data_IF_635215358097
#
_entry.id   IF_635215358097
#
_cell.length_a   1.000
_cell.length_b   1.000
_cell.length_c   1.000
_cell.angle_alpha   90.00
_cell.angle_beta   90.00
_cell.angle_gamma   90.00
#
_symmetry.space_group_name_H-M   'P 1'
#
loop_
_entity.id
_entity.type
_entity.pdbx_description
1 polymer ?
#
# COMPACT_ATOMS: atom_id res chain seq x y z
N UNK A 1 4.37 3.96 5.41
CA UNK A 1 4.33 5.41 5.94
C UNK A 1 3.79 6.11 4.68
N UNK A 2 1.96 6.22 4.70
CA UNK A 2 1.14 6.79 4.48
C UNK A 2 -0.08 7.13 5.24
N UNK A 3 0.11 7.03 6.14
CA UNK A 3 -1.11 7.16 7.18
C UNK A 3 -1.20 8.91 8.08
N UNK A 4 -0.44 9.34 7.90
CA UNK A 4 0.47 10.46 8.57
C UNK A 4 -0.88 11.50 7.94
N UNK A 5 -1.16 11.82 6.75
CA UNK A 5 -2.26 12.78 6.07
C UNK A 5 -3.30 12.10 6.08
N UNK A 6 -4.02 11.27 6.62
CA UNK A 6 -5.86 11.05 6.73
C UNK A 6 -5.78 11.28 7.97
N UNK A 7 -6.06 12.21 8.62
CA UNK A 7 -6.64 12.31 9.98
C UNK A 7 -8.32 12.18 10.05
N UNK A 8 -8.63 12.16 8.65
CA UNK A 8 -10.36 12.08 8.24
C UNK A 8 -11.05 10.88 7.99
N UNK A 9 -10.13 10.22 7.84
CA UNK A 9 -10.37 8.72 7.19
C UNK A 9 -10.62 7.82 8.71
N UNK A 10 -10.23 8.23 9.48
CA UNK A 10 -10.49 7.01 10.84
C UNK A 10 -11.42 6.84 11.65
N UNK A 11 -11.45 5.41 11.12
CA UNK A 11 -13.40 4.78 12.38
C UNK A 11 -12.65 4.91 13.63
N UNK A 12 -11.37 3.95 13.64
CA UNK A 12 -11.30 3.85 15.56
C UNK A 12 -9.11 4.10 15.51
N UNK A 13 -9.29 4.47 16.70
CA UNK A 13 -7.82 4.53 17.28
C UNK A 13 -7.79 4.13 18.59
N UNK A 14 -6.40 3.76 18.51
CA UNK A 14 -6.16 2.69 19.87
C UNK A 14 -4.39 2.97 19.91
N UNK A 15 -4.14 3.35 21.58
CA UNK A 15 -2.70 2.98 21.61
C UNK A 15 -2.12 1.72 22.11
N UNK A 16 -1.56 0.86 21.63
CA UNK A 16 -1.00 -0.36 21.99
C UNK A 16 -0.23 -0.24 22.95
N UNK A 17 -0.06 -1.21 23.95
CA UNK A 17 0.75 -0.95 25.31
C UNK A 17 0.75 -0.20 25.98
N UNK A 18 -0.36 0.48 26.33
CA UNK A 18 -0.67 1.36 26.77
C UNK A 18 0.08 1.04 28.52
N UNK A 19 -0.41 0.18 29.10
CA UNK A 19 0.41 -0.17 30.47
C UNK A 19 1.87 -0.55 30.45
N UNK A 20 2.44 -0.50 29.36
CA UNK A 20 3.77 -0.49 28.99
C UNK A 20 4.47 1.09 29.18
N UNK A 21 5.81 1.15 29.61
CA UNK A 21 6.37 2.22 29.65
C UNK A 21 6.27 2.85 28.04
N UNK A 22 6.59 4.62 27.84
CA UNK A 22 6.49 4.81 26.51
C UNK A 22 6.86 4.63 25.29
N UNK A 23 8.08 4.53 25.76
CA UNK A 23 8.90 3.66 24.24
C UNK A 23 8.73 2.34 23.81
N UNK A 24 7.40 1.23 23.97
CA UNK A 24 7.14 0.52 23.80
C UNK A 24 5.57 0.73 23.55
N UNK A 25 4.78 1.67 23.37
CA UNK A 25 3.68 2.36 22.67
C UNK A 25 3.60 2.66 21.16
N UNK A 26 2.60 2.05 20.88
CA UNK A 26 2.42 2.46 19.26
C UNK A 26 0.67 2.37 18.81
N UNK A 27 0.60 3.63 17.95
CA UNK A 27 -0.62 4.12 17.48
C UNK A 27 -1.11 2.94 16.91
N UNK A 28 -2.38 3.15 16.97
CA UNK A 28 -2.89 1.58 15.88
C UNK A 28 -4.18 2.60 15.43
N UNK A 29 -4.67 2.69 13.99
CA UNK A 29 -6.08 2.89 13.55
C UNK A 29 -6.52 2.16 12.60
N UNK A 30 -7.88 1.80 13.00
CA UNK A 30 -8.81 1.23 11.82
C UNK A 30 -9.06 2.67 10.69
N UNK A 31 -8.80 2.10 9.03
CA UNK A 31 -9.41 3.45 8.80
C UNK A 31 -10.57 2.91 7.49
N UNK A 32 -10.85 4.02 6.89
CA UNK A 32 -12.32 3.47 5.73
C UNK A 32 -11.39 2.96 4.54
N UNK A 33 -10.63 2.05 3.83
CA UNK A 33 -10.29 2.02 2.69
C UNK A 33 -10.57 2.67 1.64
N UNK A 34 -11.71 2.73 1.07
CA UNK A 34 -12.68 3.67 0.42
C UNK A 34 -11.98 5.20 0.08
N UNK A 35 -12.51 5.74 0.96
CA UNK A 35 -11.85 7.00 1.52
C UNK A 35 -10.72 6.76 1.58
N UNK A 36 -9.73 6.10 2.51
CA UNK A 36 -8.58 6.29 2.65
C UNK A 36 -7.65 6.49 0.99
N UNK A 37 -8.40 5.31 0.08
CA UNK A 37 -7.57 5.82 -1.30
C UNK A 37 -7.96 6.53 -2.14
N UNK A 38 -9.37 7.27 -1.81
CA UNK A 38 -9.59 8.38 -2.74
C UNK A 38 -8.55 9.60 -2.33
N UNK A 39 -8.75 9.92 -0.84
CA UNK A 39 -7.89 10.72 -0.08
C UNK A 39 -6.79 10.78 -0.97
N UNK A 40 -6.02 9.87 -0.79
CA UNK A 40 -4.31 9.84 -1.37
C UNK A 40 -4.34 9.99 -2.95
N UNK A 41 -5.73 9.77 -3.87
CA UNK A 41 -5.51 9.37 -5.31
C UNK A 41 -5.48 11.34 -4.97
N UNK A 42 -6.69 12.11 -4.57
CA UNK A 42 -6.04 13.80 -4.46
C UNK A 42 -4.88 14.02 -4.18
N UNK A 43 -4.31 13.84 -3.15
CA UNK A 43 -3.34 14.30 -2.86
C UNK A 43 -2.28 14.14 -4.28
N UNK A 44 -2.09 12.92 -4.68
CA UNK A 44 -1.29 12.84 -5.81
C UNK A 44 -1.05 13.40 -6.85
N UNK A 45 -2.68 13.59 -7.25
CA UNK A 45 -2.81 14.07 -8.22
C UNK A 45 -3.20 15.74 -8.13
N UNK A 46 -2.98 16.33 -7.29
CA UNK A 46 -2.83 17.65 -6.87
C UNK A 46 -1.06 17.73 -6.53
N UNK A 47 -0.43 17.46 -6.22
CA UNK A 47 1.23 17.33 -6.26
C UNK A 47 1.78 18.57 -7.23
N UNK A 48 2.45 19.32 -6.63
CA UNK A 48 3.15 19.99 -8.36
C UNK A 48 4.61 19.24 -8.28
N UNK A 49 4.13 19.24 -9.55
CA UNK A 49 5.76 18.34 -10.25
C UNK A 49 5.19 16.90 -10.34
N UNK A 50 4.19 16.60 -10.34
CA UNK A 50 4.33 15.35 -10.06
C UNK A 50 2.90 14.98 -11.38
N UNK A 51 3.54 14.04 -12.14
CA UNK A 51 2.60 13.98 -13.05
C UNK A 51 2.33 12.49 -12.80
N UNK A 52 1.08 11.65 -13.42
CA UNK A 52 0.20 10.16 -12.99
C UNK A 52 0.18 9.88 -14.08
N UNK A 53 1.07 8.67 -14.77
CA UNK A 53 0.93 7.97 -15.77
C UNK A 53 0.36 6.35 -15.47
N UNK A 54 -0.71 5.91 -15.97
CA UNK A 54 -0.72 4.90 -15.85
C UNK A 54 -0.36 3.87 -16.93
N UNK A 55 0.27 3.18 -16.96
CA UNK A 55 1.29 2.06 -17.58
C UNK A 55 2.01 0.72 -16.66
N UNK A 56 2.19 -0.14 -17.75
CA UNK A 56 3.02 -1.37 -17.01
C UNK A 56 4.60 -0.95 -17.72
N UNK A 57 5.21 -0.83 -16.60
CA UNK A 57 6.93 -0.53 -16.41
C UNK A 57 7.16 -2.20 -17.13
N UNK A 58 8.08 -2.87 -17.49
CA UNK A 58 8.46 -3.72 -18.01
C UNK A 58 10.23 -3.86 -18.12
N UNK A 59 10.71 -2.44 -18.57
CA UNK A 59 12.09 -2.58 -18.26
C UNK A 59 12.44 -1.22 -17.85
N UNK A 60 13.93 -1.49 -17.58
CA UNK A 60 14.85 0.06 -17.31
C UNK A 60 16.06 -0.19 -18.28
N UNK A 61 15.58 1.39 -18.30
CA UNK A 61 16.47 1.71 -19.81
C UNK A 61 18.18 2.11 -19.25
N UNK A 62 19.14 1.51 -19.55
CA UNK A 62 20.52 1.87 -18.88
C UNK A 62 21.05 2.43 -20.06
N UNK A 63 21.90 3.57 -19.96
CA UNK A 63 23.32 4.06 -20.67
C UNK A 63 24.63 3.37 -20.88
N UNK A 64 25.50 4.23 -21.24
CA UNK A 64 26.75 4.20 -21.04
C UNK A 64 27.24 3.82 -19.56
N UNK A 65 27.92 3.09 -19.11
CA UNK A 65 28.16 2.97 -17.72
C UNK A 65 27.16 2.47 -16.92
N UNK A 66 26.55 1.87 -17.35
CA UNK A 66 25.50 1.13 -16.60
C UNK A 66 24.17 2.38 -15.31
N UNK A 67 24.72 3.41 -16.06
CA UNK A 67 23.62 4.59 -16.04
C UNK A 67 22.21 4.65 -16.08
N UNK A 68 21.13 4.21 -14.72
CA UNK A 68 20.12 4.73 -15.30
C UNK A 68 19.39 6.04 -16.25
N UNK A 69 18.55 5.95 -17.45
CA UNK A 69 18.20 6.70 -18.32
C UNK A 69 16.90 6.59 -18.48
N UNK A 70 15.57 5.88 -17.59
CA UNK A 70 14.57 5.62 -17.52
C UNK A 70 14.17 4.86 -17.88
N UNK A 71 13.02 3.91 -17.99
CA UNK A 71 12.22 2.93 -17.97
C UNK A 71 11.33 2.63 -19.41
N UNK A 72 11.18 1.49 -20.04
CA UNK A 72 10.09 0.77 -21.01
C UNK A 72 8.87 0.48 -20.40
N UNK A 73 7.73 0.74 -20.79
CA UNK A 73 6.52 0.65 -20.98
C UNK A 73 6.11 -0.44 -21.68
N UNK A 74 4.81 -1.73 -21.38
CA UNK A 74 4.28 -2.83 -22.25
C UNK A 74 4.38 -2.46 -23.69
N UNK A 75 3.62 -1.50 -23.78
CA UNK A 75 3.69 -1.11 -25.38
C UNK A 75 4.61 -0.21 -25.94
N UNK A 76 5.85 -0.28 -25.01
CA UNK A 76 7.27 0.14 -25.92
C UNK A 76 7.43 1.70 -25.64
N UNK A 77 6.67 2.35 -24.91
CA UNK A 77 7.22 4.02 -24.90
C UNK A 77 8.03 3.87 -24.09
N UNK A 78 8.83 4.59 -24.07
CA UNK A 78 10.47 4.77 -22.93
C UNK A 78 9.73 6.31 -22.62
N UNK A 79 9.81 6.10 -21.19
CA UNK A 79 10.02 7.46 -20.19
C UNK A 79 10.95 7.39 -19.44
N UNK A 80 12.12 8.86 -20.21
CA UNK A 80 13.05 9.29 -19.78
C UNK A 80 13.84 9.85 -18.57
N UNK A 81 14.26 9.77 -17.44
CA UNK A 81 14.66 9.91 -16.06
C UNK A 81 16.14 9.36 -15.23
N UNK A 82 16.43 10.95 -14.83
CA UNK A 82 18.19 10.46 -14.14
C UNK A 82 17.72 9.24 -12.83
N UNK A 83 16.69 9.31 -12.78
CA UNK A 83 16.81 7.89 -11.26
C UNK A 83 15.35 7.47 -11.17
N UNK A 84 15.43 6.20 -11.09
CA UNK A 84 13.79 5.26 -11.25
C UNK A 84 14.43 4.84 -9.75
N UNK A 85 12.70 4.88 -9.08
CA UNK A 85 11.97 4.14 -7.47
C UNK A 85 11.07 3.19 -8.32
N UNK A 86 11.67 2.18 -7.78
CA UNK A 86 10.79 0.56 -8.22
C UNK A 86 10.12 0.61 -6.41
N UNK A 87 8.56 0.26 -6.87
CA UNK A 87 7.64 0.04 -5.52
C UNK A 87 6.47 -0.66 -6.35
N UNK A 88 6.82 -1.92 -7.18
CA UNK A 88 6.08 -2.94 -7.80
C UNK A 88 5.20 -3.75 -6.27
N UNK A 89 5.27 -3.50 -5.49
CA UNK A 89 4.28 -4.28 -3.78
C UNK A 89 4.03 -5.84 -4.78
N UNK A 90 3.44 -6.40 -5.02
CA UNK A 90 2.80 -7.82 -4.52
C UNK A 90 2.85 -8.29 -6.42
N UNK A 91 2.91 -7.02 -7.21
CA UNK A 91 2.44 -7.13 -8.78
C UNK A 91 3.56 -7.96 -9.31
N UNK A 92 4.92 -7.88 -9.22
CA UNK A 92 6.21 -7.99 -9.96
C UNK A 92 6.13 -9.47 -9.61
N UNK A 93 5.82 -10.43 -10.93
CA UNK A 93 5.90 -11.86 -11.15
C UNK A 93 4.48 -12.52 -9.92
N UNK A 94 3.86 -11.53 -9.91
CA UNK A 94 2.90 -11.88 -8.56
C UNK A 94 1.73 -13.21 -9.44
N UNK A 95 1.61 -13.90 -7.95
CA UNK A 95 0.82 -14.93 -8.00
C UNK A 95 -0.21 -15.31 -6.53
N UNK A 96 -1.72 -15.52 -7.03
CA UNK A 96 -2.15 -15.91 -5.72
C UNK A 96 -2.27 -17.40 -5.87
N UNK A 97 -2.93 -17.65 -4.71
CA UNK A 97 -2.99 -18.90 -4.06
C UNK A 97 -4.31 -19.61 -3.42
N UNK A 98 -4.80 -20.11 -3.98
CA UNK A 98 -6.33 -20.42 -3.16
C UNK A 98 -6.47 -21.97 -2.82
N UNK A 99 -5.78 -22.37 -1.96
CA UNK A 99 -6.34 -24.19 -1.59
C UNK A 99 -4.84 -24.52 -2.55
N UNK A 100 -5.11 -25.45 -3.43
CA UNK A 100 -4.47 -25.96 -4.21
C UNK A 100 -4.07 -25.34 -5.81
N UNK A 101 -5.16 -24.06 -5.79
CA UNK A 101 -5.12 -23.85 -7.01
C UNK A 101 -4.43 -22.50 -7.04
N UNK A 102 -3.91 -21.97 -8.17
CA UNK A 102 -3.14 -20.27 -8.39
C UNK A 102 -3.24 -20.16 -9.39
N UNK A 103 -3.08 -18.58 -9.61
CA UNK A 103 -3.20 -17.92 -11.39
C UNK A 103 -2.48 -17.06 -10.80
N UNK A 104 -1.52 -16.35 -12.13
CA UNK A 104 -0.96 -15.06 -12.37
C UNK A 104 -1.92 -13.49 -11.41
N UNK A 105 -1.49 -12.96 -10.60
CA UNK A 105 -1.88 -12.13 -10.04
C UNK A 105 -1.45 -10.93 -9.52
N UNK A 106 -1.29 -10.02 -9.48
CA UNK A 106 -0.82 -9.16 -8.20
C UNK A 106 -1.44 -8.84 -6.96
N UNK A 107 -2.69 -8.75 -7.18
CA UNK A 107 -3.93 -8.75 -6.34
C UNK A 107 -5.05 -8.91 -6.96
N UNK A 108 -5.96 -9.89 -5.91
CA UNK A 108 -7.78 -10.56 -6.49
C UNK A 108 -8.10 -9.55 -7.42
N UNK A 109 -8.39 -9.93 -9.07
CA UNK A 109 -9.28 -9.12 -9.39
C UNK A 109 -7.97 -8.13 -10.65
N UNK A 110 -6.52 -8.06 -10.25
CA UNK A 110 -5.54 -7.19 -11.01
C UNK A 110 -4.03 -8.48 -11.98
N UNK A 111 -4.00 -8.02 -12.81
CA UNK A 111 -3.68 -8.65 -13.75
C UNK A 111 -1.67 -8.21 -12.43
N UNK A 112 -1.01 -9.86 -12.71
CA UNK A 112 0.44 -9.30 -12.17
C UNK A 112 1.23 -8.27 -13.27
N UNK A 113 2.19 -8.21 -12.69
CA UNK A 113 3.54 -7.43 -13.45
C UNK A 113 4.02 -8.18 -13.96
N UNK A 114 4.61 -7.92 -15.44
CA UNK A 114 5.89 -8.91 -16.48
C UNK A 114 6.29 -8.66 -16.98
N UNK A 115 8.10 -8.98 -17.17
CA UNK A 115 9.43 -8.05 -17.70
C UNK A 115 10.02 -8.02 -16.78
N UNK A 116 9.49 -7.25 -16.04
CA UNK A 116 10.38 -6.27 -15.07
C UNK A 116 11.09 -7.17 -14.67
N UNK A 117 10.87 -8.45 -13.92
CA UNK A 117 11.34 -9.34 -13.05
C UNK A 117 12.83 -10.48 -13.80
N UNK A 118 12.40 -10.50 -15.12
CA UNK A 118 13.14 -11.07 -16.24
C UNK A 118 14.73 -10.09 -16.78
N UNK A 119 13.92 -9.09 -16.67
CA UNK A 119 15.52 -7.43 -17.24
C UNK A 119 15.71 -7.56 -15.71
N UNK A 120 15.46 -7.20 -14.47
CA UNK A 120 16.16 -7.37 -13.12
C UNK A 120 17.10 -8.00 -13.06
N UNK A 121 16.77 -9.48 -12.99
CA UNK A 121 17.92 -10.81 -13.60
C UNK A 121 18.89 -10.43 -14.63
N UNK A 122 17.96 -10.15 -15.35
CA UNK A 122 19.82 -9.94 -16.79
C UNK A 122 20.66 -8.99 -16.22
N UNK A 123 20.25 -8.04 -15.53
CA UNK A 123 20.80 -6.87 -14.92
C UNK A 123 22.29 -7.36 -13.38
N UNK A 124 21.51 -8.78 -13.64
CA UNK A 124 22.28 -9.26 -12.30
C UNK A 124 21.96 -9.32 -10.70
N UNK A 125 21.14 -9.25 -10.90
CA UNK A 125 19.95 -9.04 -9.54
C UNK A 125 19.26 -10.02 -9.31
N UNK A 126 19.96 -10.66 -7.52
CA UNK A 126 18.91 -11.93 -6.88
C UNK A 126 17.44 -11.98 -6.83
N UNK A 127 16.44 -12.59 -7.34
CA UNK A 127 15.17 -12.27 -6.85
C UNK A 127 15.01 -13.79 -5.80
N UNK A 128 13.81 -13.23 -5.07
CA UNK A 128 13.60 -14.43 -4.32
C UNK A 128 11.64 -14.27 -4.18
N UNK A 129 11.41 -15.29 -3.32
CA UNK A 129 9.72 -14.98 -3.71
C UNK A 129 9.45 -14.75 -2.05
N UNK A 130 8.75 -13.51 -1.68
CA UNK A 130 7.78 -13.83 -0.66
C UNK A 130 6.12 -14.19 -0.84
N UNK A 131 5.99 -14.59 0.00
CA UNK A 131 4.26 -15.31 0.36
C UNK A 131 3.69 -14.18 1.41
N UNK A 132 2.75 -13.36 1.65
CA UNK A 132 1.77 -12.98 2.33
C UNK A 132 0.81 -13.53 2.07
N UNK A 133 -0.38 -14.38 2.89
CA UNK A 133 -2.09 -14.40 3.34
C UNK A 133 -2.91 -12.82 3.45
N UNK A 134 -3.65 -12.75 3.27
CA UNK A 134 -5.04 -12.42 3.36
C UNK A 134 -6.45 -13.12 3.97
N UNK A 135 -7.05 -13.32 5.17
CA UNK A 135 -8.63 -13.38 5.24
C UNK A 135 -9.43 -13.14 4.41
N UNK A 136 -10.24 -14.15 4.38
CA UNK A 136 -11.33 -13.83 3.87
C UNK A 136 -12.38 -12.86 4.20
N UNK A 137 -13.27 -12.02 3.20
CA UNK A 137 -13.98 -10.89 3.24
C UNK A 137 -15.43 -11.26 3.96
N UNK A 138 -16.03 -11.14 4.72
CA UNK A 138 -17.23 -11.55 5.11
C UNK A 138 -18.59 -10.84 5.45
N UNK A 139 -19.65 -10.67 4.94
CA UNK A 139 -20.51 -9.91 5.06
C UNK A 139 -21.09 -9.85 6.18
N UNK A 140 -21.20 -8.46 6.81
CA UNK A 140 -21.44 -8.34 8.14
C UNK A 140 -22.64 -8.34 8.42
N UNK A 141 -23.59 -8.44 7.39
CA UNK A 141 -24.96 -9.29 7.80
C UNK A 141 -25.13 -10.40 8.41
N UNK A 142 -24.33 -11.38 8.06
CA UNK A 142 -24.51 -12.46 8.12
C UNK A 142 -23.33 -12.87 9.77
N UNK A 143 -23.27 -12.21 10.64
CA UNK A 143 -21.96 -12.19 11.39
C UNK A 143 -23.29 -12.07 12.67
N UNK A 144 -23.69 -12.72 13.99
CA UNK A 144 -23.98 -12.69 14.85
C UNK A 144 -23.04 -11.97 15.63
N UNK A 145 -22.88 -10.99 16.30
CA UNK A 145 -22.45 -9.83 17.33
C UNK A 145 -22.76 -10.04 18.80
N UNK A 146 -23.78 -10.99 19.73
CA UNK A 146 -24.65 -11.08 20.71
C UNK A 146 -23.50 -11.66 21.64
N UNK A 147 -22.83 -12.75 21.14
CA UNK A 147 -22.16 -13.12 22.22
C UNK A 147 -20.02 -12.80 21.95
N UNK A 148 -20.01 -11.44 21.46
CA UNK A 148 -19.03 -11.05 20.91
C UNK A 148 -18.65 -9.90 22.00
N UNK A 149 -17.36 -9.53 22.48
CA UNK A 149 -17.27 -8.79 23.23
C UNK A 149 -16.31 -7.39 22.72
N UNK A 150 -17.29 -6.51 22.50
CA UNK A 150 -16.98 -4.87 21.98
C UNK A 150 -15.57 -4.73 22.20
N UNK A 151 -14.46 -4.32 20.98
CA UNK A 151 -13.83 -3.41 21.59
C UNK A 151 -13.64 -1.74 20.91
N UNK A 152 -13.73 -1.19 21.54
CA UNK A 152 -13.70 0.44 21.49
C UNK A 152 -12.48 1.30 20.91
N UNK A 153 -12.60 2.27 20.57
CA UNK A 153 -11.34 3.00 20.42
C UNK A 153 -10.77 4.12 21.91
N UNK A 154 -10.02 4.08 21.91
CA UNK A 154 -9.07 5.13 22.85
C UNK A 154 -10.26 6.40 22.88
N UNK A 155 -10.18 6.65 24.44
CA UNK A 155 -10.87 8.09 24.07
C UNK A 155 -10.10 9.80 24.10
N UNK A 156 -8.96 9.22 24.67
CA UNK A 156 -8.13 10.31 24.47
C UNK A 156 -7.35 9.89 22.93
N UNK A 157 -7.43 10.63 21.69
CA UNK A 157 -6.85 10.22 20.31
C UNK A 157 -5.52 11.43 20.54
N UNK A 158 -4.58 10.51 20.21
CA UNK A 158 -3.01 10.54 19.93
C UNK A 158 -3.32 10.79 18.36
N UNK A 159 -2.53 12.04 18.05
CA UNK A 159 -2.31 12.26 17.02
C UNK A 159 -1.22 11.40 15.98
N UNK A 160 -1.59 10.61 14.67
CA UNK A 160 -0.64 10.29 13.81
C UNK A 160 0.49 11.22 13.44
N UNK A 161 0.10 12.56 13.35
CA UNK A 161 0.65 13.69 12.67
C UNK A 161 0.74 14.74 13.96
N UNK A 162 2.17 15.14 13.90
CA UNK A 162 2.60 16.13 14.86
C UNK A 162 1.98 17.32 14.94
N UNK A 163 1.75 17.89 13.48
CA UNK A 163 1.51 18.90 12.97
C UNK A 163 -0.14 19.48 13.21
N UNK A 164 -0.74 18.35 13.16
CA UNK A 164 -2.46 18.28 13.01
C UNK A 164 -2.63 17.95 14.75
N UNK A 165 -3.50 19.16 15.18
CA UNK A 165 -4.07 19.33 16.75
C UNK A 165 -5.52 18.74 16.76
N UNK A 166 -5.35 17.46 17.84
CA UNK A 166 -6.23 16.76 17.92
C UNK A 166 -8.03 17.47 17.70
N UNK A 167 -8.35 17.03 16.29
CA UNK A 167 -9.92 17.35 15.91
C UNK A 167 -10.79 16.49 16.23
N UNK A 168 -11.59 16.91 17.54
CA UNK A 168 -12.95 15.89 18.21
C UNK A 168 -13.28 15.46 17.14
N UNK A 169 -13.56 14.12 17.08
CA UNK A 169 -14.47 13.21 16.09
C UNK A 169 -15.80 13.32 17.18
N UNK A 170 -16.81 13.96 16.20
CA UNK A 170 -18.27 13.63 16.71
C UNK A 170 -18.24 11.79 16.37
N UNK A 171 -18.52 11.14 17.07
CA UNK A 171 -19.12 9.72 17.00
C UNK A 171 -20.74 9.93 16.54
N UNK A 172 -20.75 8.72 14.89
CA UNK A 172 -21.73 8.74 14.82
C UNK A 172 -22.82 7.79 15.69
#
# INVERSE_FOLDING_TARGET
MSVLYSGRCYLQKRVLNISRGPAVRALRAQTDKREYALEMKKIVERSPNLSIREAMVTDILLGKNDNVEGVRTFFGMNFYASSVILTTGTFMSGKIWVGRTSMPAGRAGEPASVGLTENLQRLGFEIDRLKTGTPARVDIRTVDFSGLEPQQGDQEVLSFNVICRSHSFNSI
#
